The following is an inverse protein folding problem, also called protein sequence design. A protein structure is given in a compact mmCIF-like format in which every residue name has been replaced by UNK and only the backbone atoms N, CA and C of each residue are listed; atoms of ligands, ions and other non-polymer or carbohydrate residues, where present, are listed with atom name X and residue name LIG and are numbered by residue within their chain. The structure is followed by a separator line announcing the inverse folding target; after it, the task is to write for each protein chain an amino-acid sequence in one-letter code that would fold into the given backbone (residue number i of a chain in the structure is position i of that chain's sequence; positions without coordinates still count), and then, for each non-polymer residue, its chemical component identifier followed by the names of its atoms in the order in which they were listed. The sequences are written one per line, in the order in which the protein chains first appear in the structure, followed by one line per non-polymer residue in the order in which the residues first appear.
data_IF_763843221627
#
_entry.id   IF_763843221627
#
_cell.length_a   1.000
_cell.length_b   1.000
_cell.length_c   1.000
_cell.angle_alpha   90.00
_cell.angle_beta   90.00
_cell.angle_gamma   90.00
#
_symmetry.space_group_name_H-M   'P 1'
#
loop_
_entity.id
_entity.type
_entity.pdbx_description
1 polymer ?
#
# COMPACT_ATOMS: atom_id res chain seq x y z
N UNK A 1 -19.65 -24.11 4.04
CA UNK A 1 -20.53 -22.98 3.79
C UNK A 1 -19.59 -21.57 4.07
N UNK A 2 -19.89 -20.58 2.73
CA UNK A 2 -19.33 -19.22 2.41
C UNK A 2 -20.14 -18.52 3.74
N UNK A 3 -19.41 -17.62 4.10
CA UNK A 3 -19.72 -16.06 4.77
C UNK A 3 -20.66 -15.30 3.24
N UNK A 4 -21.32 -14.52 4.08
CA UNK A 4 -22.36 -13.45 3.54
C UNK A 4 -21.50 -12.46 2.21
N UNK A 5 -20.38 -12.18 2.84
CA UNK A 5 -19.62 -11.05 1.95
C UNK A 5 -19.36 -12.05 0.78
N UNK A 6 -18.69 -13.13 0.94
CA UNK A 6 -17.94 -14.66 -0.11
C UNK A 6 -19.35 -14.44 -0.94
N UNK A 7 -20.38 -15.13 -0.44
CA UNK A 7 -21.87 -15.08 -1.24
C UNK A 7 -22.29 -14.14 -1.79
N UNK A 8 -21.54 -13.18 -1.74
CA UNK A 8 -22.58 -11.95 -2.47
C UNK A 8 -20.57 -11.40 -3.75
N UNK A 9 -20.22 -11.91 -3.03
CA UNK A 9 -18.86 -11.58 -4.61
C UNK A 9 -19.31 -12.71 -5.35
N UNK A 10 -19.13 -14.11 -4.91
CA UNK A 10 -19.77 -15.48 -5.87
C UNK A 10 -20.50 -14.98 -6.66
N UNK A 11 -21.80 -14.24 -6.05
CA UNK A 11 -23.11 -13.86 -6.82
C UNK A 11 -22.44 -12.98 -8.03
N UNK A 12 -22.16 -11.71 -7.61
CA UNK A 12 -21.47 -10.65 -8.51
C UNK A 12 -20.29 -11.33 -9.68
N UNK A 13 -19.57 -12.01 -9.09
CA UNK A 13 -18.73 -12.99 -10.17
C UNK A 13 -19.45 -13.56 -10.97
N UNK A 14 -20.30 -14.48 -10.69
CA UNK A 14 -21.62 -15.19 -12.00
C UNK A 14 -22.40 -14.20 -12.84
N UNK A 15 -22.72 -13.02 -12.17
CA UNK A 15 -24.03 -12.40 -13.31
C UNK A 15 -22.39 -11.49 -14.07
N UNK A 16 -21.29 -11.36 -13.93
CA UNK A 16 -20.76 -10.40 -14.29
C UNK A 16 -20.48 -11.33 -15.61
N UNK A 17 -19.81 -13.06 -15.21
CA UNK A 17 -19.76 -13.76 -16.16
C UNK A 17 -20.58 -14.29 -17.68
N UNK A 18 -21.77 -13.89 -17.00
CA UNK A 18 -22.76 -13.79 -18.46
C UNK A 18 -22.28 -12.88 -19.45
N UNK A 19 -22.02 -11.68 -19.55
CA UNK A 19 -21.32 -10.91 -20.26
C UNK A 19 -20.28 -10.74 -20.29
N UNK A 20 -18.82 -10.88 -19.69
CA UNK A 20 -17.73 -10.88 -19.50
C UNK A 20 -16.92 -12.25 -20.09
N UNK A 21 -16.01 -12.12 -20.42
CA UNK A 21 -14.64 -13.30 -20.83
C UNK A 21 -13.87 -13.28 -19.17
N UNK A 22 -13.52 -12.41 -18.84
CA UNK A 22 -12.10 -12.26 -17.77
C UNK A 22 -13.02 -11.08 -16.44
N UNK A 23 -13.08 -11.68 -15.55
CA UNK A 23 -13.90 -11.22 -14.26
C UNK A 23 -12.86 -11.27 -13.21
N UNK A 24 -12.35 -10.14 -12.89
CA UNK A 24 -11.28 -9.74 -11.27
C UNK A 24 -11.96 -9.59 -10.43
N UNK A 25 -12.33 -10.39 -9.28
CA UNK A 25 -12.05 -9.75 -8.07
C UNK A 25 -11.48 -9.12 -7.15
N UNK A 26 -11.38 -8.18 -6.56
CA UNK A 26 -10.73 -7.53 -5.79
C UNK A 26 -11.51 -7.93 -4.15
N UNK A 27 -10.23 -8.57 -3.62
CA UNK A 27 -10.63 -8.89 -1.69
C UNK A 27 -9.89 -8.52 -1.19
N UNK A 28 -9.64 -8.27 0.16
CA UNK A 28 -8.40 -7.87 0.76
C UNK A 28 -7.46 -9.16 1.30
N UNK A 29 -6.70 -9.57 1.66
CA UNK A 29 -5.70 -10.26 2.54
C UNK A 29 -6.93 -11.21 3.03
N UNK A 30 -6.71 -12.37 3.63
CA UNK A 30 -7.07 -12.88 4.64
C UNK A 30 -8.69 -12.63 4.35
N UNK A 31 -9.51 -12.52 3.72
CA UNK A 31 -10.82 -12.37 3.37
C UNK A 31 -11.49 -14.29 3.20
N UNK A 32 -10.35 -14.94 2.63
CA UNK A 32 -10.78 -16.06 2.21
C UNK A 32 -11.18 -16.27 0.96
N UNK A 33 -10.46 -15.71 -0.19
CA UNK A 33 -10.70 -16.29 -1.22
C UNK A 33 -10.79 -17.66 -1.87
N UNK A 34 -9.29 -18.37 -1.33
CA UNK A 34 -9.18 -19.67 -1.37
C UNK A 34 -10.51 -20.66 -1.57
N UNK A 35 -11.55 -20.00 -0.35
CA UNK A 35 -12.83 -20.60 -0.16
C UNK A 35 -13.76 -20.32 -0.80
N UNK A 36 -14.03 -19.53 -1.68
CA UNK A 36 -14.69 -19.22 -2.82
C UNK A 36 -14.32 -19.60 -4.29
N UNK A 37 -12.87 -20.00 -4.43
CA UNK A 37 -11.93 -20.80 -5.67
C UNK A 37 -12.84 -22.23 -5.44
N UNK A 38 -12.73 -22.57 -4.00
CA UNK A 38 -13.18 -23.78 -4.00
C UNK A 38 -14.61 -23.99 -4.15
N UNK A 39 -15.43 -23.15 -3.97
CA UNK A 39 -17.08 -23.20 -4.12
C UNK A 39 -17.26 -22.89 -5.89
N UNK A 40 -16.21 -22.16 -6.02
CA UNK A 40 -16.81 -22.06 -7.61
C UNK A 40 -16.33 -23.28 -8.25
N UNK A 41 -15.59 -24.00 -7.69
CA UNK A 41 -14.89 -25.21 -8.73
C UNK A 41 -16.35 -26.68 -8.12
N UNK A 42 -16.50 -26.25 -6.86
CA UNK A 42 -17.71 -26.97 -6.81
C UNK A 42 -18.68 -27.02 -7.44
N UNK A 43 -19.03 -26.00 -7.73
CA UNK A 43 -20.00 -25.44 -8.69
C UNK A 43 -19.90 -25.96 -9.81
N UNK A 44 -18.84 -25.65 -10.30
CA UNK A 44 -18.59 -26.21 -11.92
C UNK A 44 -18.49 -27.56 -11.91
N UNK A 45 -18.01 -28.34 -11.19
CA UNK A 45 -18.20 -29.87 -11.18
C UNK A 45 -19.37 -30.53 -11.34
N UNK A 46 -20.18 -29.64 -10.50
CA UNK A 46 -22.03 -30.19 -10.28
C UNK A 46 -22.46 -30.10 -12.15
N UNK A 47 -21.59 -29.08 -12.59
CA UNK A 47 -22.28 -28.76 -14.41
C UNK A 47 -21.33 -29.39 -15.09
N UNK A 48 -20.49 -30.94 -15.00
CA UNK A 48 -19.73 -31.20 -15.53
C UNK A 48 -18.84 -30.16 -16.08
N UNK A 49 -18.81 -29.03 -15.80
CA UNK A 49 -17.30 -28.37 -15.91
C UNK A 49 -15.61 -28.53 -15.49
N UNK A 50 -14.83 -28.25 -16.22
CA UNK A 50 -13.64 -28.93 -16.14
C UNK A 50 -13.02 -26.87 -15.87
N UNK A 51 -12.26 -26.79 -14.48
CA UNK A 51 -11.27 -26.05 -14.01
C UNK A 51 -10.41 -26.28 -13.97
N UNK A 52 -9.61 -25.14 -14.24
CA UNK A 52 -7.91 -25.19 -14.62
C UNK A 52 -7.42 -23.84 -13.39
N UNK A 53 -6.80 -24.10 -12.16
CA UNK A 53 -6.46 -22.92 -11.22
C UNK A 53 -5.10 -22.95 -11.50
N UNK A 54 -4.59 -21.62 -12.15
CA UNK A 54 -3.14 -20.87 -12.22
C UNK A 54 -3.05 -20.73 -11.02
N UNK A 55 -1.38 -20.69 -10.48
CA UNK A 55 -0.66 -20.01 -9.59
C UNK A 55 0.71 -19.93 -10.21
N UNK A 56 1.77 -18.64 -9.53
CA UNK A 56 3.22 -18.38 -10.18
C UNK A 56 4.34 -19.15 -8.89
N UNK A 57 3.69 -19.62 -7.80
CA UNK A 57 4.41 -20.20 -6.97
C UNK A 57 4.30 -21.58 -6.73
N UNK A 58 5.11 -22.98 -6.52
CA UNK A 58 4.72 -23.96 -5.89
C UNK A 58 3.59 -23.77 -4.42
N UNK A 59 4.21 -23.65 -3.59
CA UNK A 59 3.95 -23.39 -2.31
C UNK A 59 2.37 -23.02 -2.56
N UNK A 60 1.87 -22.29 -3.52
CA UNK A 60 0.25 -21.46 -3.45
C UNK A 60 -0.31 -22.98 -3.85
N UNK A 61 0.20 -23.50 -4.85
CA UNK A 61 -0.49 -24.33 -5.57
C UNK A 61 -0.51 -25.95 -5.02
N UNK A 62 0.60 -26.24 -3.90
CA UNK A 62 0.03 -27.00 -2.24
C UNK A 62 -0.63 -26.45 -1.75
N UNK A 63 -0.88 -25.16 -1.47
CA UNK A 63 -1.89 -24.77 -0.20
C UNK A 63 -3.63 -24.88 -1.10
N UNK A 64 -3.48 -24.24 -2.26
CA UNK A 64 -4.75 -25.06 -2.91
C UNK A 64 -5.01 -26.70 -3.06
N UNK A 65 -4.47 -27.58 -3.90
CA UNK A 65 -4.46 -28.78 -3.43
C UNK A 65 -4.92 -29.45 -2.32
N UNK A 66 -4.48 -28.47 -1.61
CA UNK A 66 -4.67 -28.91 0.02
C UNK A 66 -6.51 -28.62 0.43
N UNK A 67 -6.81 -27.72 0.42
CA UNK A 67 -8.22 -27.21 0.74
C UNK A 67 -8.95 -27.61 -0.88
N UNK A 68 -8.71 -27.25 -2.20
CA UNK A 68 -9.69 -27.52 -3.20
C UNK A 68 -9.47 -29.00 -4.09
N UNK A 69 -10.31 -29.54 -4.17
CA UNK A 69 -10.73 -31.16 -4.86
C UNK A 69 -11.13 -30.89 -6.46
N UNK A 70 -11.19 -31.72 -6.77
CA UNK A 70 -11.83 -31.80 -8.24
C UNK A 70 -11.69 -30.83 -9.41
N UNK A 71 -10.34 -30.28 -9.46
CA UNK A 71 -9.74 -28.95 -10.37
C UNK A 71 -8.48 -29.87 -10.86
N UNK A 72 -8.13 -29.25 -11.70
CA UNK A 72 -6.59 -29.36 -12.32
C UNK A 72 -5.99 -27.86 -11.87
N UNK A 73 -4.91 -27.98 -10.70
CA UNK A 73 -4.10 -27.13 -10.25
C UNK A 73 -2.30 -26.66 -10.84
N UNK A 74 -2.28 -26.12 -11.45
CA UNK A 74 -0.74 -25.96 -11.47
C UNK A 74 -0.40 -24.72 -11.79
N UNK A 75 1.43 -25.02 -11.87
CA UNK A 75 2.06 -23.73 -12.09
C UNK A 75 1.44 -23.37 -13.76
N UNK A 76 1.96 -21.85 -13.71
CA UNK A 76 1.82 -20.69 -15.15
C UNK A 76 2.62 -21.63 -15.99
N UNK A 77 3.32 -21.76 -15.35
CA UNK A 77 4.95 -22.08 -16.28
C UNK A 77 5.18 -23.60 -16.49
N UNK A 78 4.45 -24.23 -15.68
CA UNK A 78 4.28 -25.84 -16.36
C UNK A 78 2.90 -25.93 -17.33
N UNK A 79 2.27 -24.96 -16.76
CA UNK A 79 0.99 -25.17 -17.96
C UNK A 79 1.55 -24.81 -19.16
N UNK A 80 2.30 -23.28 -19.76
CA UNK A 80 2.46 -22.77 -20.83
C UNK A 80 3.11 -23.97 -21.87
N UNK A 81 4.29 -24.56 -20.53
CA UNK A 81 4.85 -25.63 -21.72
C UNK A 81 4.14 -27.15 -22.15
N UNK A 82 2.73 -27.05 -21.41
CA UNK A 82 2.06 -28.28 -21.60
C UNK A 82 0.70 -28.14 -21.99
N UNK A 83 0.55 -26.78 -23.28
CA UNK A 83 -0.56 -26.84 -23.69
C UNK A 83 -1.88 -28.03 -24.24
N UNK A 84 -3.07 -27.81 -23.52
CA UNK A 84 -3.30 -29.21 -24.26
C UNK A 84 -3.31 -30.71 -23.76
N UNK A 85 -1.92 -30.86 -23.61
CA UNK A 85 -1.95 -32.09 -23.33
C UNK A 85 -3.26 -32.76 -21.78
N UNK A 86 -3.14 -31.81 -21.23
CA UNK A 86 -4.28 -32.31 -20.39
C UNK A 86 -5.50 -31.91 -20.05
N UNK A 87 -5.95 -31.93 -21.14
CA UNK A 87 -7.65 -31.55 -22.29
C UNK A 87 -7.91 -30.15 -21.95
N UNK A 88 -8.82 -29.40 -22.40
CA UNK A 88 -9.47 -28.35 -22.22
C UNK A 88 -10.25 -27.73 -20.95
N UNK A 89 -10.05 -26.92 -20.27
CA UNK A 89 -11.01 -26.34 -19.23
C UNK A 89 -11.93 -25.88 -19.96
N UNK A 90 -12.92 -25.50 -19.19
CA UNK A 90 -14.28 -24.87 -19.69
C UNK A 90 -13.77 -23.03 -18.60
N UNK A 91 -12.97 -23.08 -18.06
CA UNK A 91 -12.92 -22.10 -16.94
C UNK A 91 -11.68 -22.32 -16.13
N UNK A 92 -10.94 -20.83 -16.19
CA UNK A 92 -9.36 -20.51 -15.59
C UNK A 92 -9.74 -19.42 -14.50
N UNK A 93 -8.72 -20.36 -13.61
CA UNK A 93 -8.85 -19.51 -12.33
C UNK A 93 -7.50 -19.10 -11.91
N UNK A 94 -7.41 -17.54 -11.83
CA UNK A 94 -6.02 -17.12 -11.54
C UNK A 94 -5.61 -16.49 -10.22
N UNK A 95 -5.10 -17.24 -9.16
CA UNK A 95 -4.60 -16.44 -7.96
C UNK A 95 -3.45 -15.32 -8.42
N UNK A 96 -3.44 -14.34 -7.47
CA UNK A 96 -2.39 -13.22 -7.26
C UNK A 96 -2.08 -12.33 -8.92
N UNK A 97 -3.64 -12.25 -9.04
CA UNK A 97 -3.68 -11.53 -10.55
C UNK A 97 -2.52 -10.67 -10.93
N UNK A 98 -2.50 -9.44 -9.86
CA UNK A 98 -1.69 -8.30 -10.23
C UNK A 98 -0.71 -8.69 -10.54
N UNK A 99 0.07 -10.18 -10.77
CA UNK A 99 1.51 -10.77 -11.25
C UNK A 99 0.71 -11.46 -12.87
N UNK A 100 -0.49 -11.29 -13.09
CA UNK A 100 -1.11 -11.89 -14.51
C UNK A 100 -0.79 -11.77 -15.46
N UNK A 101 -0.32 -10.31 -15.90
CA UNK A 101 0.25 -9.60 -17.33
C UNK A 101 1.77 -10.53 -17.70
N UNK A 102 1.82 -11.38 -16.78
CA UNK A 102 3.33 -11.82 -17.93
C UNK A 102 3.17 -12.37 -19.16
N UNK A 103 3.89 -12.72 -19.77
CA UNK A 103 3.68 -13.32 -21.19
C UNK A 103 2.94 -14.62 -21.35
N UNK A 104 3.36 -15.54 -19.90
CA UNK A 104 2.91 -17.07 -19.87
C UNK A 104 1.52 -17.35 -19.40
N UNK A 105 0.70 -16.08 -18.95
CA UNK A 105 -0.70 -16.40 -18.27
C UNK A 105 -0.89 -15.72 -19.44
N UNK A 106 -0.92 -14.91 -20.43
CA UNK A 106 -1.61 -14.36 -21.76
C UNK A 106 -1.46 -15.82 -22.77
N UNK A 107 -0.21 -16.10 -23.08
CA UNK A 107 0.17 -17.11 -24.00
C UNK A 107 -1.26 -18.61 -23.54
N UNK A 108 -1.41 -18.88 -22.37
CA UNK A 108 -2.70 -20.14 -22.44
C UNK A 108 -3.53 -19.27 -21.60
N UNK A 109 -3.78 -18.31 -21.54
CA UNK A 109 -5.28 -17.74 -21.62
C UNK A 109 -5.82 -17.46 -23.09
N UNK A 110 -4.82 -16.98 -23.96
CA UNK A 110 -5.36 -16.99 -25.85
C UNK A 110 -5.43 -18.44 -26.02
N UNK A 111 -4.63 -19.78 -25.79
CA UNK A 111 -4.84 -20.63 -26.28
C UNK A 111 -5.85 -21.15 -26.00
N UNK A 112 -6.54 -21.29 -24.58
CA UNK A 112 -7.64 -22.12 -24.09
C UNK A 112 -9.10 -21.24 -24.38
N UNK A 113 -8.63 -20.27 -24.85
CA UNK A 113 -9.60 -19.09 -25.26
C UNK A 113 -11.23 -19.19 -24.46
N UNK A 114 -11.49 -19.41 -23.34
CA UNK A 114 -12.19 -19.95 -21.88
C UNK A 114 -12.57 -18.69 -21.17
N UNK A 115 -13.42 -18.86 -20.75
CA UNK A 115 -13.68 -17.84 -19.35
C UNK A 115 -12.71 -17.47 -18.30
N UNK A 116 -12.43 -16.73 -17.78
CA UNK A 116 -11.78 -16.47 -16.63
C UNK A 116 -11.66 -15.74 -15.49
N UNK A 117 -11.47 -16.35 -14.01
CA UNK A 117 -11.40 -15.56 -13.12
C UNK A 117 -10.27 -15.01 -12.35
N UNK A 118 -10.20 -13.83 -11.92
CA UNK A 118 -8.90 -13.68 -11.32
C UNK A 118 -9.21 -13.52 -10.18
N UNK A 119 -8.06 -13.38 -9.07
CA UNK A 119 -8.38 -13.34 -7.71
C UNK A 119 -7.06 -12.66 -7.36
N UNK A 120 -7.25 -11.07 -6.65
CA UNK A 120 -6.40 -10.23 -6.59
C UNK A 120 -6.74 -9.67 -4.63
N UNK A 121 -5.62 -9.43 -4.18
CA UNK A 121 -5.97 -8.30 -2.78
C UNK A 121 -5.66 -6.94 -3.30
N UNK A 122 -4.93 -6.78 -4.06
CA UNK A 122 -4.81 -5.28 -5.19
C UNK A 122 -4.42 -5.39 -6.58
N UNK A 123 -5.57 -4.83 -6.94
CA UNK A 123 -5.81 -5.19 -8.77
C UNK A 123 -4.56 -3.33 -9.28
N UNK A 124 -3.84 -3.14 -8.77
CA UNK A 124 -2.84 -2.38 -8.86
C UNK A 124 -1.45 -2.86 -9.45
N UNK A 125 -1.37 -2.56 -11.06
CA UNK A 125 -0.13 -2.89 -11.35
C UNK A 125 1.28 -2.16 -10.85
N UNK A 126 2.52 -2.34 -10.49
CA UNK A 126 3.80 -1.87 -10.24
C UNK A 126 3.72 -0.80 -11.39
N UNK A 127 3.57 -0.83 -12.73
CA UNK A 127 3.85 -0.33 -14.26
C UNK A 127 2.49 1.02 -14.21
N UNK A 128 1.97 0.96 -13.75
CA UNK A 128 0.06 1.49 -13.53
C UNK A 128 -0.75 1.36 -14.62
N UNK A 129 -0.25 -0.30 -15.28
CA UNK A 129 -1.19 -0.36 -16.89
C UNK A 129 -2.60 -1.71 -16.40
N UNK A 130 -3.27 -1.89 -16.86
CA UNK A 130 -4.37 -2.01 -16.11
C UNK A 130 -4.34 -3.51 -16.32
N UNK A 131 -4.70 -4.25 -15.73
CA UNK A 131 -4.93 -6.06 -15.66
C UNK A 131 -5.75 -6.80 -17.16
N UNK A 132 -4.76 -6.72 -18.26
CA UNK A 132 -5.24 -6.92 -19.79
C UNK A 132 -6.07 -8.50 -19.53
N UNK A 133 -6.03 -9.62 -18.49
CA UNK A 133 -7.15 -10.41 -18.63
C UNK A 133 -8.18 -10.12 -17.92
N UNK A 134 -8.25 -9.16 -17.72
CA UNK A 134 -9.93 -8.68 -17.31
C UNK A 134 -10.66 -7.96 -17.62
N UNK A 135 -11.82 -7.78 -17.98
CA UNK A 135 -12.98 -7.42 -18.67
C UNK A 135 -13.54 -6.23 -17.63
N UNK A 136 -13.88 -6.61 -16.70
CA UNK A 136 -14.39 -6.02 -15.54
C UNK A 136 -13.81 -6.12 -14.14
N UNK A 137 -13.67 -5.06 -13.23
CA UNK A 137 -13.38 -5.45 -11.92
C UNK A 137 -14.43 -5.39 -11.00
N UNK A 138 -14.38 -6.34 -9.88
CA UNK A 138 -15.14 -6.27 -9.00
C UNK A 138 -14.85 -6.33 -7.37
N UNK A 139 -15.08 -4.49 -6.96
CA UNK A 139 -14.30 -4.22 -5.90
C UNK A 139 -15.25 -4.92 -4.30
N UNK A 140 -14.62 -5.95 -3.77
CA UNK A 140 -15.36 -6.34 -2.65
C UNK A 140 -15.51 -5.93 -1.47
N UNK A 141 -15.51 -6.19 -0.24
CA UNK A 141 -15.67 -5.54 0.88
C UNK A 141 -14.21 -5.82 1.21
N UNK A 142 -13.94 -4.14 2.21
CA UNK A 142 -13.12 -3.79 2.39
C UNK A 142 -12.17 -4.24 3.92
N UNK A 143 -10.71 -4.15 3.77
CA UNK A 143 -10.35 -5.02 4.97
C UNK A 143 -11.00 -4.28 6.38
N UNK A 144 -11.26 -3.31 6.89
CA UNK A 144 -11.84 -2.52 7.36
C UNK A 144 -13.15 -2.90 7.79
N UNK A 145 -13.69 -3.11 6.78
CA UNK A 145 -15.31 -4.09 7.22
C UNK A 145 -15.13 -5.04 7.35
N UNK A 146 -14.17 -5.78 7.52
CA UNK A 146 -13.97 -7.21 7.50
C UNK A 146 -13.72 -7.40 9.14
N UNK A 147 -13.00 -6.25 9.45
CA UNK A 147 -12.07 -6.17 11.00
C UNK A 147 -13.15 -5.56 12.05
N UNK A 148 -14.60 -4.79 11.33
CA UNK A 148 -15.21 -4.53 11.70
C UNK A 148 -16.83 -5.80 12.29
N UNK A 149 -16.50 -6.85 11.20
CA UNK A 149 -17.60 -7.68 11.44
C UNK A 149 -16.89 -9.10 12.25
N UNK A 150 -15.35 -8.88 12.52
CA UNK A 150 -14.50 -9.55 13.50
C UNK A 150 -13.51 -11.05 12.34
N UNK A 151 -14.38 -10.94 10.93
CA UNK A 151 -13.64 -11.95 9.84
C UNK A 151 -11.88 -11.64 10.20
N UNK A 152 -11.59 -10.59 10.31
CA UNK A 152 -9.60 -10.47 10.71
C UNK A 152 -9.60 -9.59 11.86
N UNK A 153 -8.00 -9.86 12.36
CA UNK A 153 -7.77 -9.46 13.59
C UNK A 153 -7.93 -7.53 13.37
N UNK A 154 -8.72 -7.21 14.34
CA UNK A 154 -7.72 -5.59 14.38
C UNK A 154 -6.01 -5.10 14.77
N UNK A 155 -5.79 -4.44 14.56
CA UNK A 155 -4.53 -3.80 14.47
C UNK A 155 -4.21 -2.35 15.27
N UNK A 156 -2.78 -2.66 15.89
CA UNK A 156 -2.27 -1.32 16.11
C UNK A 156 -1.23 -0.73 15.06
N UNK A 157 -0.71 0.45 14.74
CA UNK A 157 0.73 0.50 13.61
C UNK A 157 1.27 1.44 14.37
N UNK A 158 2.26 1.59 14.29
CA UNK A 158 3.21 2.13 14.99
C UNK A 158 4.60 2.40 13.84
N UNK A 159 5.14 3.58 13.36
CA UNK A 159 5.83 4.38 12.69
C UNK A 159 6.84 5.31 13.03
N UNK A 160 7.93 4.23 13.90
CA UNK A 160 8.91 5.24 14.44
C UNK A 160 9.90 5.57 13.38
N UNK A 161 10.47 6.75 13.87
CA UNK A 161 11.28 7.80 13.01
C UNK A 161 12.60 6.96 13.08
N UNK A 162 13.21 6.17 11.98
CA UNK A 162 14.14 5.65 12.01
C UNK A 162 15.13 6.60 11.50
N UNK A 163 16.71 7.37 11.64
CA UNK A 163 17.58 7.95 10.80
C UNK A 163 17.89 7.61 9.71
N UNK A 164 17.61 7.61 8.75
CA UNK A 164 18.31 6.53 7.38
C UNK A 164 17.62 7.75 6.47
N UNK A 165 18.40 8.06 5.04
CA UNK A 165 18.21 8.88 4.23
C UNK A 165 18.10 7.78 2.86
N UNK A 166 16.42 8.02 2.32
CA UNK A 166 16.37 7.13 0.49
C UNK A 166 16.85 8.01 -0.31
N UNK A 167 17.43 9.46 -0.24
CA UNK A 167 16.99 10.42 -1.11
C UNK A 167 18.30 9.95 -2.28
N UNK A 168 19.15 8.70 -1.99
CA UNK A 168 20.44 8.58 -2.88
C UNK A 168 20.07 7.08 -3.33
N UNK A 169 19.08 6.52 -3.16
CA UNK A 169 18.54 5.29 -3.60
C UNK A 169 18.03 5.29 -4.77
N UNK A 170 18.49 4.92 -5.89
CA UNK A 170 18.09 4.94 -7.53
C UNK A 170 17.03 3.70 -7.38
N UNK A 171 15.94 3.96 -8.47
CA UNK A 171 14.88 2.98 -8.28
C UNK A 171 15.31 2.23 -9.49
N UNK A 172 15.12 1.01 -9.64
CA UNK A 172 15.14 0.12 -10.23
C UNK A 172 14.05 -1.01 -10.86
N UNK A 173 13.47 -1.12 -12.18
CA UNK A 173 11.99 -1.21 -12.44
C UNK A 173 10.86 -0.47 -11.43
N UNK A 174 10.72 -1.13 -10.72
CA UNK A 174 8.92 -0.12 -10.01
C UNK A 174 9.16 -0.11 -8.62
N UNK A 175 10.68 -0.51 -8.05
CA UNK A 175 10.77 -0.32 -6.54
C UNK A 175 12.24 0.03 -6.52
N UNK A 176 12.57 0.18 -5.04
CA UNK A 176 14.13 0.91 -4.87
C UNK A 176 15.24 -0.10 -5.62
N UNK A 177 16.20 0.29 -5.68
CA UNK A 177 17.14 -0.93 -6.21
C UNK A 177 17.98 -1.27 -4.93
N UNK A 178 17.53 -2.62 -5.10
CA UNK A 178 18.09 -3.56 -3.49
C UNK A 178 19.28 -3.26 -2.79
N UNK A 179 20.39 -3.63 -4.03
CA UNK A 179 21.75 -3.21 -3.37
C UNK A 179 21.91 -1.72 -2.64
N UNK A 180 21.83 -1.08 -3.18
CA UNK A 180 21.58 0.62 -2.65
C UNK A 180 20.55 0.04 -1.35
N UNK A 181 19.41 0.32 -1.18
CA UNK A 181 18.99 0.29 -0.17
C UNK A 181 19.52 -0.84 1.08
N UNK A 182 19.29 -1.60 0.68
CA UNK A 182 20.49 -2.53 1.69
C UNK A 182 21.97 -1.87 1.95
N UNK A 183 22.39 -0.91 1.81
CA UNK A 183 23.53 -0.42 2.25
C UNK A 183 23.12 0.53 3.08
N UNK A 184 22.16 1.31 2.72
CA UNK A 184 21.54 2.25 3.76
C UNK A 184 20.41 1.46 5.09
N UNK A 185 20.20 0.48 5.08
CA UNK A 185 19.75 -0.42 5.97
C UNK A 185 20.49 -0.90 7.12
N UNK A 186 22.05 -1.33 6.62
CA UNK A 186 23.07 -2.04 7.64
C UNK A 186 23.88 -1.23 8.30
N UNK A 187 23.45 -0.25 8.29
CA UNK A 187 23.81 0.96 8.86
C UNK A 187 23.71 0.99 10.60
N UNK A 188 24.20 0.28 11.32
CA UNK A 188 24.76 -0.35 12.93
C UNK A 188 23.82 0.93 13.52
N UNK A 189 23.56 2.26 12.80
CA UNK A 189 23.12 2.91 14.02
C UNK A 189 21.30 2.65 14.26
N UNK A 190 20.72 2.12 13.37
CA UNK A 190 19.02 2.00 12.89
C UNK A 190 18.91 1.05 13.65
N UNK A 191 19.91 -0.19 14.05
CA UNK A 191 19.80 -1.53 14.98
C UNK A 191 19.14 -1.53 16.43
N UNK A 192 19.80 -0.47 17.01
CA UNK A 192 19.56 -0.38 18.56
C UNK A 192 17.98 0.05 18.78
N UNK A 193 17.85 0.85 17.97
CA UNK A 193 16.20 1.64 18.03
C UNK A 193 14.85 0.21 17.74
N UNK A 194 15.51 -0.93 16.24
CA UNK A 194 14.71 -2.15 16.19
C UNK A 194 14.30 -2.64 17.48
N UNK A 195 15.07 -3.14 18.49
CA UNK A 195 15.25 -3.82 19.35
C UNK A 195 14.04 -2.97 20.40
N UNK A 196 14.24 -1.94 21.14
CA UNK A 196 13.77 -1.11 21.69
C UNK A 196 12.13 -0.53 21.14
N UNK A 197 11.96 -0.55 19.79
CA UNK A 197 10.63 -0.59 19.95
C UNK A 197 9.65 -1.85 19.65
N UNK A 198 10.52 -2.95 19.30
CA UNK A 198 9.91 -4.17 19.68
C UNK A 198 9.73 -4.57 20.71
N UNK A 199 10.17 -4.38 21.76
CA UNK A 199 10.29 -4.88 23.10
C UNK A 199 9.06 -3.64 24.02
N UNK A 200 9.14 -2.15 22.68
CA UNK A 200 8.01 -1.57 23.84
C UNK A 200 6.09 -1.66 23.09
N UNK A 201 6.42 -2.24 21.88
CA UNK A 201 5.19 -2.26 21.27
C UNK A 201 4.93 -3.64 20.80
N UNK A 202 5.64 -4.49 21.06
CA UNK A 202 5.16 -6.29 20.66
C UNK A 202 6.50 -7.60 21.64
N UNK A 203 6.32 -6.93 22.85
CA UNK A 203 6.89 -7.66 23.63
C UNK A 203 6.37 -9.01 23.54
N UNK A 204 7.31 -9.91 23.28
CA UNK A 204 6.43 -11.13 23.74
C UNK A 204 6.02 -12.04 22.14
N UNK A 205 5.75 -10.82 21.33
CA UNK A 205 4.87 -11.44 20.24
C UNK A 205 5.24 -12.34 19.77
N UNK A 206 4.80 -12.85 18.62
CA UNK A 206 5.78 -13.72 17.33
C UNK A 206 5.62 -12.53 16.52
N UNK A 207 6.55 -12.46 15.69
CA UNK A 207 6.69 -11.20 14.38
C UNK A 207 7.50 -11.96 13.43
N UNK A 208 7.15 -11.56 12.21
CA UNK A 208 8.31 -11.27 10.48
C UNK A 208 8.42 -10.52 10.45
N UNK A 209 9.53 -10.34 10.46
CA UNK A 209 10.76 -9.23 10.03
C UNK A 209 10.46 -9.24 8.64
N UNK A 210 10.36 -8.45 7.61
CA UNK A 210 10.32 -7.94 6.37
C UNK A 210 11.96 -7.80 5.92
N UNK A 211 12.86 -8.03 5.22
CA UNK A 211 14.44 -7.45 5.31
C UNK A 211 14.78 -7.08 3.66
N UNK A 212 15.57 -6.31 3.15
CA UNK A 212 15.22 -6.12 1.81
C UNK A 212 16.52 -6.81 1.17
N UNK A 213 17.42 -7.78 2.25
CA UNK A 213 17.82 -8.60 1.48
C UNK A 213 18.40 -9.90 2.73
N UNK A 214 18.85 -10.78 1.59
CA UNK A 214 19.67 -11.60 2.84
C UNK A 214 20.36 -11.27 3.67
N UNK A 215 21.47 -10.74 3.36
CA UNK A 215 22.42 -10.14 4.27
C UNK A 215 21.94 -9.10 5.39
N UNK A 216 20.97 -8.22 5.09
CA UNK A 216 20.18 -7.75 6.29
C UNK A 216 19.36 -8.72 6.97
N UNK A 217 18.65 -9.95 6.45
CA UNK A 217 17.56 -10.88 7.37
C UNK A 217 18.86 -11.27 8.21
N UNK A 218 20.03 -12.05 7.71
CA UNK A 218 21.10 -12.41 8.84
C UNK A 218 21.16 -11.45 9.74
N UNK A 219 22.01 -10.39 9.41
CA UNK A 219 22.01 -9.53 10.15
C UNK A 219 21.03 -9.27 11.35
N UNK A 220 19.47 -8.76 10.99
CA UNK A 220 18.18 -8.98 12.08
C UNK A 220 18.26 -10.25 12.91
N UNK A 221 18.32 -11.31 12.06
CA UNK A 221 18.30 -11.95 13.00
C UNK A 221 19.38 -12.20 14.35
N UNK A 222 20.54 -12.21 13.47
CA UNK A 222 21.82 -11.84 14.99
C UNK A 222 21.56 -10.76 15.69
N UNK A 223 21.05 -9.92 15.09
CA UNK A 223 20.41 -8.65 16.27
C UNK A 223 19.32 -9.14 17.53
N UNK A 224 18.19 -9.93 17.12
CA UNK A 224 17.59 -10.08 18.16
C UNK A 224 17.88 -11.48 19.33
N UNK A 225 19.10 -12.32 18.42
CA UNK A 225 19.43 -13.61 19.31
C UNK A 225 20.36 -12.38 19.84
N UNK A 226 21.16 -11.54 20.01
CA UNK A 226 22.42 -10.90 20.29
C UNK A 226 21.46 -10.52 21.96
N UNK A 227 20.63 -10.26 21.66
CA UNK A 227 19.48 -9.30 22.51
C UNK A 227 18.53 -10.77 23.23
N UNK A 228 18.63 -12.04 23.44
CA UNK A 228 18.00 -12.98 23.87
C UNK A 228 16.75 -12.89 23.82
N UNK A 229 16.10 -12.52 22.51
CA UNK A 229 15.35 -12.88 21.93
C UNK A 229 15.22 -13.60 20.20
N UNK A 230 14.36 -15.36 20.85
CA UNK A 230 14.86 -16.32 20.01
C UNK A 230 14.58 -15.71 18.36
N UNK A 231 15.20 -15.78 17.35
CA UNK A 231 15.36 -15.54 15.86
C UNK A 231 15.74 -16.77 15.09
N UNK A 232 14.69 -16.69 13.71
CA UNK A 232 15.08 -17.78 12.94
C UNK A 232 15.09 -17.25 11.47
N UNK A 233 16.50 -17.25 10.22
CA UNK A 233 15.88 -16.44 9.47
C UNK A 233 15.91 -17.66 7.90
N UNK A 234 15.62 -17.31 7.50
CA UNK A 234 14.30 -18.09 5.99
C UNK A 234 14.54 -17.69 4.74
N UNK A 235 14.97 -17.76 3.61
CA UNK A 235 15.53 -17.29 2.28
C UNK A 235 15.10 -17.99 1.44
N UNK A 236 15.58 -17.70 0.21
CA UNK A 236 14.96 -18.81 -1.04
C UNK A 236 15.70 -19.48 -1.11
N UNK A 237 17.14 -19.65 -0.35
CA UNK A 237 18.14 -20.96 -0.83
C UNK A 237 18.07 -21.68 0.29
N UNK A 238 17.45 -21.41 1.26
CA UNK A 238 16.72 -22.54 2.24
C UNK A 238 16.22 -23.74 1.44
N UNK A 239 16.68 -25.03 2.28
CA UNK A 239 15.75 -26.25 1.58
C UNK A 239 14.64 -26.60 2.23
N UNK A 240 13.99 -27.07 1.23
CA UNK A 240 12.54 -27.30 1.79
C UNK A 240 12.08 -28.04 2.91
N UNK A 241 12.88 -28.55 3.01
CA UNK A 241 12.61 -29.64 4.06
C UNK A 241 12.89 -28.66 5.80
N UNK A 242 14.15 -28.03 5.64
CA UNK A 242 14.63 -27.00 6.94
C UNK A 242 13.24 -25.63 6.36
N UNK A 243 12.68 -25.64 5.52
CA UNK A 243 11.89 -24.26 5.25
C UNK A 243 10.83 -25.19 6.12
N UNK A 244 10.45 -26.45 5.77
CA UNK A 244 8.81 -26.92 6.29
C UNK A 244 9.30 -27.08 8.55
N UNK A 245 10.46 -27.61 8.26
CA UNK A 245 10.87 -27.29 10.21
C UNK A 245 10.86 -26.14 10.68
N UNK A 246 11.31 -25.12 10.14
CA UNK A 246 11.34 -23.75 10.78
C UNK A 246 10.17 -22.97 10.54
N UNK A 247 9.29 -23.62 9.71
CA UNK A 247 7.83 -23.11 9.45
C UNK A 247 6.90 -23.94 10.85
N UNK A 248 7.15 -25.02 11.15
CA UNK A 248 6.62 -25.91 12.30
C UNK A 248 7.41 -25.18 13.51
N UNK A 249 8.26 -25.38 13.31
CA UNK A 249 8.88 -24.65 14.84
C UNK A 249 8.08 -22.80 15.49
N UNK A 250 8.10 -22.46 14.11
CA UNK A 250 7.29 -21.27 14.32
C UNK A 250 6.25 -21.23 15.11
N UNK A 251 5.53 -22.27 14.26
CA UNK A 251 4.20 -22.65 15.16
C UNK A 251 3.68 -22.83 16.03
N UNK A 252 5.04 -23.84 16.49
CA UNK A 252 5.40 -24.59 17.89
C UNK A 252 5.88 -23.73 19.06
N UNK A 253 5.56 -22.07 18.33
CA UNK A 253 6.52 -21.04 19.49
C UNK A 253 7.69 -21.00 19.90
N UNK A 254 8.25 -22.07 19.32
CA UNK A 254 9.77 -22.42 19.65
C UNK A 254 10.98 -20.95 19.22
N UNK A 255 10.39 -19.46 18.38
CA UNK A 255 11.33 -19.22 18.37
C UNK A 255 10.13 -17.79 18.32
N UNK A 256 10.72 -16.50 18.49
CA UNK A 256 10.06 -15.42 18.44
C UNK A 256 9.89 -14.65 16.92
N UNK A 257 11.12 -14.78 16.68
CA UNK A 257 11.59 -13.69 15.18
C UNK A 257 11.29 -14.49 13.88
N UNK A 258 10.81 -14.74 12.73
CA UNK A 258 10.75 -15.28 11.95
C UNK A 258 11.81 -14.15 10.84
N UNK A 259 12.64 -13.97 10.56
CA UNK A 259 13.30 -13.28 9.73
C UNK A 259 13.25 -13.38 7.94
N UNK A 260 12.78 -12.35 7.38
CA UNK A 260 12.74 -13.02 5.87
C UNK A 260 13.59 -12.23 4.23
N UNK A 261 13.87 -12.63 3.46
CA UNK A 261 13.93 -11.74 2.18
C UNK A 261 13.24 -12.39 1.18
N UNK A 262 11.60 -11.50 0.66
CA UNK A 262 11.03 -12.02 -0.06
C UNK A 262 10.47 -13.33 0.10
N UNK A 263 10.50 -13.90 1.17
CA UNK A 263 9.81 -15.66 0.51
C UNK A 263 8.51 -15.58 1.54
N UNK A 264 8.52 -14.70 2.18
CA UNK A 264 6.99 -14.72 2.88
C UNK A 264 5.97 -13.64 2.43
N UNK A 265 6.29 -12.93 1.58
CA UNK A 265 5.77 -11.93 0.83
C UNK A 265 4.35 -12.48 0.05
N UNK A 266 4.12 -13.73 -0.60
CA UNK A 266 2.75 -13.93 -1.33
C UNK A 266 2.06 -15.37 -0.85
N UNK A 267 1.21 -15.37 -0.81
CA UNK A 267 0.51 -16.85 -0.81
C UNK A 267 0.99 -17.94 0.37
N UNK A 268 1.89 -18.09 1.21
CA UNK A 268 2.53 -18.56 2.10
C UNK A 268 1.62 -18.03 3.84
N UNK A 269 0.68 -18.82 3.94
CA UNK A 269 -0.18 -19.05 5.23
C UNK A 269 1.01 -19.13 6.45
N UNK A 270 1.06 -17.94 7.58
CA UNK A 270 2.25 -18.37 8.61
C UNK A 270 1.15 -18.40 9.97
N UNK A 271 1.04 -19.33 10.60
CA UNK A 271 0.50 -19.60 11.46
C UNK A 271 1.06 -18.38 12.83
N UNK A 272 -0.24 -18.43 13.98
CA UNK A 272 0.47 -17.77 14.73
C UNK A 272 1.12 -16.15 14.80
N UNK A 273 1.15 -15.59 13.67
CA UNK A 273 1.99 -13.99 13.63
C UNK A 273 1.11 -13.15 14.13
N UNK A 274 1.73 -12.80 15.33
CA UNK A 274 0.67 -11.49 16.04
C UNK A 274 1.59 -10.28 15.73
N UNK A 275 2.24 -9.80 14.72
CA UNK A 275 3.41 -8.64 14.78
C UNK A 275 4.04 -8.77 13.39
N UNK A 276 4.04 -7.94 12.58
CA UNK A 276 5.04 -7.83 11.60
C UNK A 276 5.97 -6.22 12.16
N UNK A 277 7.40 -6.72 11.33
CA UNK A 277 8.13 -5.37 11.38
C UNK A 277 8.71 -5.53 10.18
N UNK A 278 7.77 -3.90 9.83
CA UNK A 278 8.31 -3.99 7.99
C UNK A 278 9.84 -3.35 8.10
N UNK A 279 11.18 -3.61 7.95
CA UNK A 279 12.63 -3.12 7.72
C UNK A 279 12.78 -2.79 6.06
N UNK A 280 11.74 -3.03 5.30
CA UNK A 280 11.70 -2.78 3.67
C UNK A 280 11.21 -1.84 3.35
N UNK A 281 11.97 -0.65 2.65
CA UNK A 281 11.13 0.52 2.31
C UNK A 281 10.42 -0.24 0.70
N UNK A 282 9.48 0.27 0.12
CA UNK A 282 9.08 0.05 -0.75
C UNK A 282 8.11 0.74 -0.84
N UNK A 283 8.61 1.05 -2.82
CA UNK A 283 7.18 1.95 -3.78
C UNK A 283 6.43 1.06 -4.15
N UNK A 284 6.01 -0.21 -3.59
CA UNK A 284 4.91 -0.99 -4.27
C UNK A 284 4.08 -0.88 -3.27
N UNK A 285 3.02 -0.77 -3.32
CA UNK A 285 1.56 -0.67 -2.42
C UNK A 285 1.19 -1.90 -1.93
N UNK A 286 0.97 -3.30 -3.20
CA UNK A 286 0.73 -4.36 -2.93
C UNK A 286 1.45 -4.90 -2.20
N UNK A 287 2.97 -5.05 -2.23
CA UNK A 287 3.82 -5.13 -1.34
C UNK A 287 3.86 -5.63 0.10
N UNK A 288 3.39 -3.56 0.60
CA UNK A 288 2.88 -3.00 1.76
C UNK A 288 1.80 -3.88 2.36
N UNK A 289 1.10 -4.13 1.57
CA UNK A 289 -0.64 -4.50 2.02
C UNK A 289 0.09 -6.16 1.97
N UNK A 290 0.31 -6.29 1.65
CA UNK A 290 0.57 -8.55 1.67
C UNK A 290 1.37 -8.79 2.90
N UNK A 291 2.43 -7.85 2.79
CA UNK A 291 3.58 -7.99 4.13
C UNK A 291 2.84 -7.19 5.47
N UNK A 292 2.00 -6.41 5.52
CA UNK A 292 1.14 -5.75 7.05
C UNK A 292 -0.09 -6.25 7.46
N UNK A 293 -0.50 -7.09 6.04
CA UNK A 293 -1.69 -7.78 6.41
C UNK A 293 -1.43 -9.64 6.86
N UNK A 294 -0.06 -9.73 7.03
CA UNK A 294 0.33 -10.98 7.48
C UNK A 294 -0.50 -11.51 8.83
N UNK A 295 -0.20 -10.60 9.77
CA UNK A 295 -0.41 -10.62 11.52
C UNK A 295 -1.91 -10.65 11.57
N UNK A 296 -2.75 -10.25 10.95
CA UNK A 296 -4.45 -10.02 10.77
C UNK A 296 -5.01 -11.01 11.35
N UNK A 297 -3.99 -12.24 11.11
CA UNK A 297 -5.30 -13.76 11.29
C UNK A 297 -5.83 -13.66 12.54
N UNK A 298 -6.95 -14.32 12.33
CA UNK A 298 -8.21 -13.89 13.33
C UNK A 298 -7.96 -14.90 14.56
N UNK A 299 -8.35 -14.59 15.49
CA UNK A 299 -8.06 -15.28 16.75
C UNK A 299 -8.75 -14.38 17.84
N UNK A 300 -9.24 -15.38 18.77
CA UNK A 300 -9.87 -14.61 20.05
C UNK A 300 -9.23 -13.45 20.70
N UNK A 301 -9.62 -12.50 21.48
CA UNK A 301 -8.88 -11.46 21.59
C UNK A 301 -7.82 -10.91 21.41
N UNK A 302 -7.34 -11.46 19.98
CA UNK A 302 -6.44 -10.98 19.38
C UNK A 302 -6.13 -9.61 18.61
N UNK A 303 -4.98 -8.34 19.37
CA UNK A 303 -4.96 -7.57 18.19
C UNK A 303 -3.53 -7.50 17.77
N UNK A 304 -3.31 -7.55 16.55
CA UNK A 304 -2.26 -7.18 15.82
C UNK A 304 -1.27 -5.81 15.59
N UNK A 305 0.51 -6.38 16.00
CA UNK A 305 0.78 -5.30 16.00
C UNK A 305 1.63 -4.91 14.56
N UNK A 306 1.35 -4.07 14.28
CA UNK A 306 2.89 -3.29 12.73
C UNK A 306 3.72 -2.50 13.26
N UNK A 307 4.51 -2.72 12.91
CA UNK A 307 5.71 -1.88 13.36
C UNK A 307 6.35 -1.60 12.14
N UNK A 308 6.09 -0.43 11.62
CA UNK A 308 6.81 0.34 10.50
C UNK A 308 7.70 1.24 10.55
N UNK A 309 8.94 0.39 10.58
CA UNK A 309 10.40 1.33 11.09
C UNK A 309 10.39 1.83 9.55
N UNK A 310 10.22 1.76 8.39
CA UNK A 310 10.66 2.24 7.00
C UNK A 310 9.43 3.94 6.51
N UNK A 311 8.45 3.94 7.20
CA UNK A 311 7.82 4.90 7.12
C UNK A 311 6.64 4.35 5.93
N UNK A 312 6.44 3.31 5.19
CA UNK A 312 5.97 2.76 4.24
C UNK A 312 4.00 3.36 4.35
N UNK A 313 3.55 3.61 5.70
CA UNK A 313 2.29 3.80 5.56
C UNK A 313 2.28 5.34 5.54
N UNK A 314 3.18 5.98 5.63
CA UNK A 314 3.15 7.53 4.51
C UNK A 314 2.87 7.60 3.37
N UNK A 315 4.16 6.53 2.74
CA UNK A 315 3.46 6.84 1.17
C UNK A 315 2.55 5.89 0.88
N UNK A 316 1.79 4.68 1.32
CA UNK A 316 0.91 4.23 0.98
C UNK A 316 -0.65 4.34 1.79
N UNK A 317 -0.52 4.78 2.88
CA UNK A 317 -1.64 5.32 3.70
C UNK A 317 -2.05 3.71 4.52
N UNK A 318 -2.84 3.72 5.40
CA UNK A 318 -3.39 2.63 6.15
C UNK A 318 -3.24 1.48 5.74
N UNK A 319 -3.00 -0.12 6.15
CA UNK A 319 -2.79 -0.98 5.36
C UNK A 319 -4.61 -1.71 4.72
N UNK A 320 -5.55 -1.46 5.97
CA UNK A 320 -6.48 -1.89 5.77
C UNK A 320 -7.69 -0.94 5.12
N UNK A 321 -7.28 0.55 4.53
CA UNK A 321 -8.16 1.45 4.21
C UNK A 321 -9.11 0.81 2.59
N UNK A 322 -9.94 1.84 2.75
CA UNK A 322 -10.71 1.32 1.60
C UNK A 322 -10.47 1.58 0.13
N UNK A 323 -9.96 0.79 -0.85
CA UNK A 323 -9.24 0.83 -1.84
C UNK A 323 -9.90 0.90 -3.01
N UNK A 324 -10.60 1.26 -4.00
CA UNK A 324 -11.30 1.30 -5.57
C UNK A 324 -10.14 1.14 -6.28
N UNK A 325 -10.69 -0.41 -7.22
CA UNK A 325 -9.39 -0.51 -8.34
C UNK A 325 -10.34 -0.22 -9.64
N UNK A 326 -9.66 0.29 -10.64
CA UNK A 326 -10.34 0.29 -11.98
C UNK A 326 -9.43 -0.75 -13.09
N UNK A 327 -10.09 -0.13 -14.00
CA UNK A 327 -9.06 -0.74 -15.39
C UNK A 327 -8.49 0.30 -15.81
N UNK A 328 -8.79 1.54 -15.78
CA UNK A 328 -8.30 2.52 -16.53
C UNK A 328 -6.61 2.81 -16.01
N UNK A 329 -6.00 2.79 -17.27
CA UNK A 329 -4.71 3.32 -16.81
C UNK A 329 -4.37 4.20 -15.90
N UNK A 330 -3.91 4.26 -14.48
CA UNK A 330 -3.08 5.41 -13.76
C UNK A 330 -1.81 5.79 -14.43
N UNK A 331 -1.86 7.34 -15.00
CA UNK A 331 -0.75 7.81 -15.29
C UNK A 331 0.08 8.05 -13.53
N UNK A 332 0.70 6.88 -13.28
CA UNK A 332 1.99 7.23 -12.33
C UNK A 332 2.74 8.34 -13.21
N UNK A 333 2.94 9.53 -12.78
CA UNK A 333 4.03 10.16 -13.15
C UNK A 333 5.23 9.40 -12.30
N UNK A 334 6.53 9.11 -12.84
CA UNK A 334 7.34 8.33 -12.53
C UNK A 334 8.25 9.16 -11.18
N UNK A 335 8.00 10.11 -10.86
CA UNK A 335 8.09 11.08 -10.00
C UNK A 335 6.91 11.60 -8.95
N UNK A 336 6.06 11.43 -8.89
CA UNK A 336 5.06 11.97 -7.92
C UNK A 336 5.34 10.80 -6.72
N UNK A 337 5.89 11.38 -5.49
CA UNK A 337 4.89 10.43 -4.51
C UNK A 337 3.77 10.94 -4.03
N UNK A 338 2.66 9.92 -4.21
CA UNK A 338 1.50 9.93 -4.47
C UNK A 338 1.44 10.39 -2.54
N UNK A 339 0.56 11.83 -2.93
CA UNK A 339 0.53 11.95 -1.38
C UNK A 339 -0.95 10.98 -0.95
N UNK A 340 -0.73 10.17 -0.04
CA UNK A 340 -2.04 9.37 0.31
C UNK A 340 -3.39 10.57 0.57
N UNK A 341 -4.34 9.74 -0.36
CA UNK A 341 -5.66 10.48 -0.16
C UNK A 341 -6.20 11.08 0.94
N UNK A 342 -5.83 10.25 1.94
CA UNK A 342 -5.87 10.72 3.30
C UNK A 342 -4.66 10.43 4.50
N UNK A 343 -4.53 11.49 4.82
CA UNK A 343 -3.10 12.63 5.78
C UNK A 343 -3.05 11.21 6.98
N UNK A 344 -1.48 10.69 6.88
CA UNK A 344 -1.40 9.69 8.28
C UNK A 344 -0.70 10.57 9.50
N UNK A 345 -1.09 10.61 10.13
CA UNK A 345 -0.58 10.82 11.79
C UNK A 345 -0.23 10.19 12.60
N UNK A 346 1.08 10.53 13.19
CA UNK A 346 1.41 9.19 14.18
C UNK A 346 0.96 10.35 16.10
N UNK A 347 0.61 9.52 16.57
CA UNK A 347 0.17 10.46 17.88
C UNK A 347 1.84 10.47 18.64
N UNK A 348 1.61 11.77 19.16
CA UNK A 348 3.11 12.03 20.34
C UNK A 348 2.79 11.76 21.35
N UNK A 349 1.72 10.88 21.84
CA UNK A 349 1.70 10.48 23.33
C UNK A 349 1.72 8.80 23.38
N UNK A 350 0.39 8.17 22.42
CA UNK A 350 0.99 6.99 22.46
C UNK A 350 1.27 6.58 21.08
N UNK A 351 2.01 7.45 20.12
CA UNK A 351 2.75 6.65 19.48
C UNK A 351 2.02 5.79 17.99
N UNK A 352 0.64 5.46 18.50
CA UNK A 352 0.17 4.64 17.50
C UNK A 352 -0.71 5.31 16.15
N UNK A 353 -0.12 5.20 14.96
CA UNK A 353 -0.45 5.53 13.78
C UNK A 353 -2.03 5.63 13.56
N UNK A 354 -2.74 6.83 12.91
CA UNK A 354 -3.74 6.74 12.37
C UNK A 354 -4.27 7.60 11.35
N UNK A 355 -5.44 7.30 10.04
CA UNK A 355 -5.42 8.30 9.30
C UNK A 355 -6.89 9.48 9.50
N UNK A 356 -6.71 10.51 8.67
CA UNK A 356 -7.06 11.77 8.82
C UNK A 356 -6.52 13.30 9.22
N UNK A 357 -6.92 14.07 9.48
CA UNK A 357 -6.70 15.54 9.52
C UNK A 357 -6.72 15.67 10.81
N UNK A 358 -7.21 15.01 11.53
CA UNK A 358 -7.88 15.14 12.97
C UNK A 358 -7.06 15.49 14.17
N UNK A 359 -6.68 16.98 14.97
CA UNK A 359 -5.58 17.40 16.11
C UNK A 359 -5.69 16.22 17.35
N UNK A 360 -6.97 15.37 17.28
CA UNK A 360 -7.18 14.07 18.69
C UNK A 360 -7.19 13.31 17.95
N UNK A 361 -6.27 12.48 18.62
CA UNK A 361 -5.65 11.30 18.71
C UNK A 361 -6.97 9.91 18.75
N UNK A 362 -7.21 9.53 18.06
CA UNK A 362 -8.55 8.78 17.99
C UNK A 362 -8.52 7.24 19.09
N UNK A 363 -6.69 6.92 19.83
CA UNK A 363 -6.81 6.06 20.29
C UNK A 363 -6.36 6.28 22.30
N UNK A 364 -6.19 7.56 22.05
CA UNK A 364 -5.93 7.85 23.46
C UNK A 364 -6.41 9.76 23.75
N UNK A 365 -7.22 10.30 22.78
CA UNK A 365 -7.99 11.60 23.09
C UNK A 365 -6.59 12.97 23.08
N UNK A 366 -5.08 12.28 23.02
CA UNK A 366 -4.02 13.57 22.91
C UNK A 366 -4.03 14.58 21.79
N UNK A 367 -4.07 15.83 21.99
CA UNK A 367 -4.32 16.88 21.09
C UNK A 367 -2.53 17.07 20.38
N UNK A 368 -2.57 16.39 19.28
CA UNK A 368 -1.20 16.58 18.74
C UNK A 368 -1.14 17.76 18.00
N UNK A 369 -2.30 18.88 17.93
CA UNK A 369 -1.44 20.30 17.45
C UNK A 369 -1.71 20.13 15.58
N UNK A 370 -1.79 21.59 15.12
CA UNK A 370 -1.89 21.60 13.96
C UNK A 370 -0.61 20.30 13.14
N UNK A 371 -0.97 20.13 12.08
CA UNK A 371 -0.01 19.51 11.20
C UNK A 371 0.37 20.67 10.38
N UNK A 372 2.34 20.49 10.05
CA UNK A 372 3.39 21.55 9.31
C UNK A 372 2.24 22.32 8.14
N UNK A 373 1.39 21.08 7.18
CA UNK A 373 1.26 21.89 6.01
C UNK A 373 -0.24 22.38 6.32
N UNK A 374 -0.87 22.18 7.41
CA UNK A 374 -2.06 23.65 7.85
C UNK A 374 -1.45 24.88 8.53
N UNK A 375 -0.53 24.62 9.11
CA UNK A 375 -0.04 25.64 9.58
C UNK A 375 0.79 26.34 8.39
N UNK A 376 1.53 26.02 7.07
CA UNK A 376 2.02 26.45 6.15
C UNK A 376 0.57 27.05 5.24
N UNK A 377 0.10 26.52 5.06
CA UNK A 377 -1.18 27.15 4.26
C UNK A 377 -1.80 28.18 5.09
N UNK A 378 -2.52 28.23 6.32
CA UNK A 378 -2.65 29.13 7.18
C UNK A 378 -1.62 30.78 7.11
N UNK A 379 -0.55 30.68 7.00
CA UNK A 379 0.48 31.26 7.28
C UNK A 379 0.31 31.79 5.62
N UNK A 380 -0.11 31.32 4.22
CA UNK A 380 0.53 31.40 3.15
C UNK A 380 -1.12 32.43 2.88
N UNK A 381 -1.97 31.60 3.41
CA UNK A 381 -3.68 32.23 3.41
C UNK A 381 -3.64 33.88 3.98
N UNK A 382 -3.15 33.95 5.47
CA UNK A 382 -2.37 35.21 5.62
C UNK A 382 -1.49 36.20 4.70
N UNK A 383 -0.76 35.57 4.69
CA UNK A 383 0.27 36.71 3.82
C UNK A 383 -0.42 37.03 2.72
N UNK A 384 -1.78 36.39 1.75
CA UNK A 384 -2.75 36.87 0.85
C UNK A 384 -3.30 38.01 1.49
N UNK A 385 -4.39 37.66 2.61
CA UNK A 385 -5.14 38.71 3.03
C UNK A 385 -4.28 39.74 3.29
N UNK A 386 -2.80 39.77 4.18
CA UNK A 386 -2.25 41.04 4.17
C UNK A 386 -1.66 41.76 2.96
N UNK A 387 -0.98 40.86 1.84
CA UNK A 387 -0.82 41.45 0.09
C UNK A 387 -2.18 42.49 0.05
N UNK A 388 -3.44 41.88 0.03
CA UNK A 388 -4.83 42.05 -0.43
C UNK A 388 -4.85 43.54 -0.08
N UNK A 389 -4.98 43.52 1.63
CA UNK A 389 -4.93 44.53 2.33
C UNK A 389 -3.96 45.85 1.88
N UNK A 390 -2.77 45.01 2.04
CA UNK A 390 -1.78 46.66 1.36
C UNK A 390 -2.17 46.91 -0.15
N UNK A 391 -2.93 46.16 -1.04
CA UNK A 391 -3.39 47.01 -2.00
C UNK A 391 -4.79 47.33 -2.37
N UNK A 392 -5.42 47.54 -1.50
CA UNK A 392 -6.57 48.14 -1.31
C UNK A 392 -6.04 49.17 -0.70
N UNK A 393 -5.38 49.61 0.52
CA UNK A 393 -4.94 50.49 0.89
C UNK A 393 -4.33 51.77 0.03
N UNK A 394 -3.11 50.70 -0.96
CA UNK A 394 -2.28 51.58 -2.03
C UNK A 394 -3.61 52.16 -2.98
N UNK A 395 -4.35 51.08 -3.52
CA UNK A 395 -5.58 51.83 -4.30
C UNK A 395 -6.07 53.53 -3.82
N UNK A 396 -6.37 53.33 -2.32
CA UNK A 396 -6.91 54.24 -2.05
C UNK A 396 -6.11 55.66 -2.04
N UNK A 397 -5.20 55.27 -1.15
CA UNK A 397 -3.74 56.29 -1.45
C UNK A 397 -3.68 57.08 -2.81
N UNK A 398 -3.67 56.37 -3.69
CA UNK A 398 -3.72 56.52 -5.16
C UNK A 398 -4.52 57.22 -5.43
N UNK A 399 -5.65 57.06 -5.16
CA UNK A 399 -6.95 57.61 -5.04
C UNK A 399 -7.09 59.18 -4.92
N UNK A 400 -6.87 59.20 -3.77
CA UNK A 400 -6.14 60.31 -2.77
C UNK A 400 -5.24 60.87 -3.49
N UNK A 401 -3.72 60.94 -3.78
CA UNK A 401 -3.11 61.92 -4.54
C UNK A 401 -3.64 61.70 -6.37
N UNK A 402 -4.80 61.54 -6.29
CA UNK A 402 -4.98 61.69 -7.66
C UNK A 402 -6.02 63.41 -7.80
N UNK A 403 -5.70 63.86 -6.75
CA UNK A 403 -6.15 65.37 -6.77
C UNK A 403 -5.83 66.11 -7.23
N UNK A 404 -4.63 66.50 -6.52
CA UNK A 404 -3.85 67.17 -7.16
C UNK A 404 -2.55 66.95 -7.33
N UNK A 405 -1.78 67.70 -8.49
CA UNK A 405 -0.24 67.19 -8.86
C UNK A 405 1.14 66.93 -7.77
N UNK A 406 0.82 68.16 -6.67
CA UNK A 406 1.76 67.62 -5.58
C UNK A 406 1.49 66.59 -5.01
N UNK A 407 0.32 66.55 -4.34
CA UNK A 407 0.33 64.89 -4.06
C UNK A 407 0.65 63.56 -4.78
N UNK A 408 0.68 63.73 -6.28
CA UNK A 408 0.60 62.40 -6.83
C UNK A 408 2.21 62.68 -6.87
N UNK A 409 3.21 63.83 -6.80
CA UNK A 409 4.57 63.64 -6.94
C UNK A 409 5.09 62.90 -5.61
N UNK A 410 4.15 63.49 -4.10
CA UNK A 410 4.73 63.48 -2.57
C UNK A 410 4.23 61.25 -2.89
N UNK A 411 3.30 60.95 -3.39
CA UNK A 411 3.33 59.45 -3.67
C UNK A 411 3.91 58.66 -4.25
N UNK A 412 4.28 59.87 -5.46
CA UNK A 412 5.39 59.14 -6.27
C UNK A 412 7.10 58.85 -5.68
N UNK A 413 7.22 59.80 -4.97
CA UNK A 413 8.80 59.41 -3.76
C UNK A 413 8.56 58.78 -2.59
N UNK A 414 7.29 58.20 -2.00
CA UNK A 414 7.09 57.22 -1.03
C UNK A 414 6.74 55.72 -1.43
N UNK A 415 6.61 56.04 -3.18
CA UNK A 415 6.37 54.24 -3.47
C UNK A 415 7.92 54.40 -4.95
N UNK A 416 9.10 55.23 -4.60
CA UNK A 416 9.86 54.96 -5.80
C UNK A 416 9.49 55.05 -6.97
N UNK A 417 8.80 55.69 -7.22
CA UNK A 417 8.46 55.90 -9.04
C UNK A 417 9.33 56.85 -9.67
N UNK A 418 9.34 57.01 -10.63
CA UNK A 418 10.20 58.16 -11.40
C UNK A 418 9.80 59.59 -11.40
N UNK A 419 10.81 60.55 -11.08
CA UNK A 419 9.99 61.59 -11.28
C UNK A 419 8.87 62.37 -12.23
N UNK A 420 9.44 61.45 -13.53
CA UNK A 420 8.46 61.89 -14.58
C UNK A 420 7.24 61.07 -14.32
N UNK A 421 6.48 59.89 -13.19
CA UNK A 421 5.46 59.83 -13.51
C UNK A 421 4.28 60.24 -13.01
N UNK A 422 4.39 60.93 -11.48
CA UNK A 422 3.72 62.04 -11.12
C UNK A 422 2.80 63.07 -12.49
N UNK A 423 3.74 63.51 -13.13
CA UNK A 423 3.16 64.75 -14.51
C UNK A 423 3.11 64.00 -15.74
N UNK A 424 2.88 62.44 -15.69
CA UNK A 424 2.79 61.94 -16.72
C UNK A 424 0.97 61.57 -16.58
N UNK A 425 0.53 60.86 -15.34
CA UNK A 425 -0.55 60.24 -14.61
C UNK A 425 -1.31 61.75 -14.40
N UNK A 426 -0.55 62.83 -13.95
CA UNK A 426 -1.72 64.18 -14.09
C UNK A 426 -2.31 64.76 -15.34
N UNK A 427 -1.06 64.92 -16.52
CA UNK A 427 -1.61 65.13 -17.76
C UNK A 427 -3.07 63.96 -18.22
N UNK A 428 -2.91 62.41 -17.87
CA UNK A 428 -3.99 61.24 -18.15
C UNK A 428 -4.96 62.12 -17.54
N UNK A 429 -5.00 62.55 -16.17
CA UNK A 429 -5.95 62.77 -15.79
C UNK A 429 -7.05 63.94 -15.66
N UNK A 430 -6.13 64.95 -16.29
CA UNK A 430 -6.90 66.17 -16.89
C UNK A 430 -7.34 66.24 -18.28
N UNK A 431 -6.70 65.29 -18.90
CA UNK A 431 -7.31 64.75 -19.98
C UNK A 431 -9.14 64.32 -19.51
N UNK A 432 -9.25 63.53 -18.81
CA UNK A 432 -10.05 62.73 -18.56
C UNK A 432 -11.25 63.29 -17.48
N UNK A 433 -10.69 64.65 -17.36
CA UNK A 433 -11.89 65.48 -16.38
C UNK A 433 -12.05 66.72 -17.63
N UNK A 434 -11.55 67.07 -18.69
CA UNK A 434 -12.12 67.81 -19.90
C UNK A 434 -12.93 67.17 -20.97
N UNK A 435 -12.97 66.05 -21.08
CA UNK A 435 -13.78 65.13 -21.59
C UNK A 435 -15.39 64.60 -20.95
#
# INVERSE_FOLDING_TARGET
MLYNYQQDILNKIKQELLTHNGVCAVLPCRSGKSYIMAEIVNSAKLKNKKVLILAHRNILIEQHKKLIKNCRIASVFTEVNHLGENGQPDLIIIDEAHISDCESYQKVCEFYKCKRILFTATAERLDGKPLNLADVIINGISADELIKQGFVSGYDLYAPKLNFNLKNVSISGNDFNNIELSQVMLDKKIYGDIIKYYNLYAQDKQAIAYCTNIAHSKSICELFNNNNIPAMEMNASTPENERNKIMQDFKDNKFKILCNCNLISEGITVPNCDCCLLLRPTQSETLYIQQSCRCLTPAKDKRAVIIDYVGNCFAHGMPTEKRIYTLKETHKTRNASREPDILIRQCKNCFKTYAGNGRICPYCNFDNGKTRKQIETEEKAELERITEIKRKKDKQDLKKANQSLEALKQYGREHNYSPYWAIKRWKILENYRRN
#
